data_IF_450299192218
#
_entry.id   IF_450299192218
#
_cell.length_a   1.000
_cell.length_b   1.000
_cell.length_c   1.000
_cell.angle_alpha   90.00
_cell.angle_beta   90.00
_cell.angle_gamma   90.00
#
_symmetry.space_group_name_H-M   'P 1'
#
loop_
_entity.id
_entity.type
_entity.pdbx_description
1 polymer ?
#
# COMPACT_ATOMS: atom_id res chain seq x y z
N UNK A 1 -28.19 25.63 -5.87
CA UNK A 1 -27.22 26.16 -5.38
C UNK A 1 -26.76 25.31 -4.05
N UNK A 2 -25.79 24.40 -4.21
CA UNK A 2 -25.90 23.37 -3.04
C UNK A 2 -24.27 24.31 -2.11
N UNK A 3 -24.67 24.94 -1.16
CA UNK A 3 -23.07 25.10 -0.51
C UNK A 3 -22.77 24.02 0.32
N UNK A 4 -21.73 23.51 0.06
CA UNK A 4 -21.29 22.11 0.73
C UNK A 4 -20.56 22.75 2.07
N UNK A 5 -21.07 22.81 3.03
CA UNK A 5 -19.92 23.13 4.25
C UNK A 5 -19.00 22.33 4.21
N UNK A 6 -17.42 22.99 4.16
CA UNK A 6 -16.39 22.18 4.23
C UNK A 6 -16.57 21.14 5.78
N UNK A 7 -17.03 20.30 5.94
CA UNK A 7 -16.38 19.49 6.57
C UNK A 7 -14.84 19.45 6.45
N UNK A 8 -14.26 19.54 7.97
CA UNK A 8 -12.78 19.68 7.94
C UNK A 8 -12.68 18.52 8.15
N UNK A 9 -13.08 17.42 7.82
CA UNK A 9 -12.84 15.78 8.18
C UNK A 9 -13.27 15.18 7.25
N UNK A 10 -12.71 14.79 6.13
CA UNK A 10 -13.03 13.24 5.33
C UNK A 10 -13.41 12.18 5.84
N UNK A 11 -14.67 11.68 5.30
CA UNK A 11 -14.78 10.37 5.65
C UNK A 11 -13.98 8.88 5.29
N UNK A 12 -13.94 8.39 6.43
CA UNK A 12 -12.96 7.53 6.19
C UNK A 12 -13.00 6.44 5.18
N UNK A 13 -14.20 6.52 4.84
CA UNK A 13 -14.43 5.51 3.70
C UNK A 13 -15.14 6.45 2.71
N UNK A 14 -15.21 6.09 1.05
CA UNK A 14 -15.58 6.53 -0.18
C UNK A 14 -15.06 6.44 -1.37
N UNK A 15 -15.77 6.92 -2.21
CA UNK A 15 -15.38 6.51 -3.71
C UNK A 15 -14.68 7.98 -4.23
N UNK A 16 -13.81 7.60 -4.69
CA UNK A 16 -13.65 8.88 -5.80
C UNK A 16 -13.94 9.19 -7.26
N UNK A 17 -13.82 10.27 -7.75
CA UNK A 17 -14.41 10.39 -8.79
C UNK A 17 -14.21 9.60 -9.89
N UNK A 18 -12.60 8.72 -10.04
CA UNK A 18 -12.26 7.87 -10.94
C UNK A 18 -12.87 6.86 -10.70
N UNK A 19 -13.80 6.78 -9.77
CA UNK A 19 -14.03 4.83 -9.37
C UNK A 19 -13.59 4.07 -8.12
N UNK A 20 -12.47 4.66 -7.35
CA UNK A 20 -11.65 3.94 -6.63
C UNK A 20 -12.51 4.09 -5.44
N UNK A 21 -12.11 2.80 -5.00
CA UNK A 21 -13.01 2.78 -3.26
C UNK A 21 -11.88 2.70 -2.41
N UNK A 22 -11.82 3.60 -1.30
CA UNK A 22 -11.06 3.86 0.10
C UNK A 22 -11.82 3.37 1.10
N UNK A 23 -10.84 3.11 2.09
CA UNK A 23 -11.03 2.77 3.28
C UNK A 23 -9.69 3.04 4.19
N UNK A 24 -9.85 3.88 4.94
CA UNK A 24 -8.78 4.58 5.92
C UNK A 24 -8.91 3.46 7.17
N UNK A 25 -8.01 2.87 7.62
CA UNK A 25 -8.05 2.01 8.63
C UNK A 25 -6.81 2.47 9.43
N UNK A 26 -6.82 2.38 10.92
CA UNK A 26 -5.30 2.93 11.44
C UNK A 26 -4.33 3.80 11.17
N UNK A 27 -3.47 3.50 10.64
CA UNK A 27 -2.62 4.25 9.78
C UNK A 27 -2.11 4.01 8.28
N UNK A 28 -3.14 2.96 7.69
CA UNK A 28 -3.08 2.78 6.21
C UNK A 28 -4.49 3.57 5.81
N UNK A 29 -4.49 2.83 4.38
CA UNK A 29 -5.28 2.54 3.78
C UNK A 29 -5.43 1.38 2.65
N UNK A 30 -6.88 1.35 2.31
CA UNK A 30 -6.69 0.26 1.53
C UNK A 30 -7.45 1.15 0.50
N UNK A 31 -7.00 0.16 -0.98
CA UNK A 31 -8.28 1.10 -2.03
C UNK A 31 -8.19 -0.24 -3.05
N UNK A 32 -9.50 -0.17 -3.67
CA UNK A 32 -10.14 -1.02 -4.48
C UNK A 32 -10.38 -0.22 -5.59
N UNK A 33 -10.01 -1.04 -7.05
CA UNK A 33 -10.48 -0.48 -8.49
C UNK A 33 -11.86 -0.82 -8.96
N UNK A 34 -11.98 -0.51 -10.22
CA UNK A 34 -13.45 -0.72 -10.61
C UNK A 34 -13.22 -2.10 -11.50
N UNK A 35 -12.01 -2.76 -11.00
CA UNK A 35 -12.27 -4.53 -11.70
C UNK A 35 -11.96 -5.58 -10.30
N UNK A 36 -12.32 -4.53 -8.89
CA UNK A 36 -12.46 -5.53 -7.87
C UNK A 36 -10.58 -5.31 -6.75
N UNK A 37 -9.61 -4.81 -8.27
CA UNK A 37 -8.22 -5.05 -7.53
C UNK A 37 -7.86 -4.15 -6.18
N UNK A 38 -7.43 -5.03 -5.27
CA UNK A 38 -7.56 -4.17 -3.41
C UNK A 38 -5.82 -3.98 -3.71
N UNK A 39 -5.20 -2.93 -3.25
CA UNK A 39 -4.00 -2.53 -2.46
C UNK A 39 -4.32 -2.07 -1.32
N UNK A 40 -3.27 -2.68 -0.22
CA UNK A 40 -3.33 -2.00 0.66
C UNK A 40 -1.81 -1.76 1.37
N UNK A 41 -1.78 -0.62 2.07
CA UNK A 41 -0.90 -0.02 2.60
C UNK A 41 -0.75 0.85 3.80
N UNK A 42 0.22 0.64 4.38
CA UNK A 42 0.31 1.33 5.49
C UNK A 42 1.16 2.38 5.44
N UNK A 43 0.94 3.87 6.20
CA UNK A 43 1.93 5.09 6.29
C UNK A 43 2.73 4.65 7.52
N UNK A 44 3.89 4.20 6.80
CA UNK A 44 5.43 4.15 8.19
C UNK A 44 6.22 5.12 8.07
N UNK A 45 6.55 5.46 9.38
CA UNK A 45 7.99 6.54 9.15
C UNK A 45 9.15 5.72 8.59
N UNK A 46 10.03 6.39 7.95
CA UNK A 46 11.21 5.50 7.21
C UNK A 46 12.14 6.17 8.08
N UNK A 47 12.86 5.03 8.44
CA UNK A 47 14.74 5.28 9.41
C UNK A 47 14.86 6.25 8.11
N UNK A 48 15.58 5.98 7.46
CA UNK A 48 16.44 6.44 6.16
C UNK A 48 16.11 7.95 5.95
N UNK A 49 14.30 8.29 6.06
CA UNK A 49 14.21 9.95 5.61
C UNK A 49 13.88 10.78 6.32
N UNK A 50 12.94 11.89 6.67
CA UNK A 50 11.96 12.40 7.64
C UNK A 50 10.96 11.82 7.51
N UNK A 51 10.61 11.54 5.84
CA UNK A 51 9.29 11.38 5.91
C UNK A 51 8.56 10.22 6.03
N UNK A 52 6.88 10.29 5.83
CA UNK A 52 6.29 8.86 5.91
C UNK A 52 5.78 8.32 4.92
N UNK A 53 6.47 6.83 4.34
CA UNK A 53 6.17 6.43 3.19
C UNK A 53 4.95 5.23 3.25
N UNK A 54 4.44 5.45 2.47
CA UNK A 54 3.50 3.70 1.64
C UNK A 54 4.26 2.89 1.83
N UNK A 55 4.16 1.59 2.95
CA UNK A 55 4.54 0.83 2.72
C UNK A 55 3.83 -0.82 2.76
N UNK A 56 4.00 -1.79 2.48
CA UNK A 56 3.53 -2.40 2.28
C UNK A 56 4.41 -3.87 2.81
N UNK A 57 3.76 -5.25 3.19
CA UNK A 57 4.54 -6.11 4.13
C UNK A 57 3.98 -7.36 3.27
N UNK A 58 4.75 -8.38 3.42
CA UNK A 58 4.63 -10.03 3.09
C UNK A 58 3.06 -10.16 2.89
N UNK A 59 2.05 -9.77 3.98
CA UNK A 59 0.82 -10.63 3.85
C UNK A 59 0.37 -9.61 3.16
N UNK A 60 0.22 -8.43 3.03
CA UNK A 60 -0.50 -7.64 1.92
C UNK A 60 -0.17 -7.65 0.63
N UNK A 61 0.87 -8.45 0.09
CA UNK A 61 1.92 -8.63 -1.53
C UNK A 61 0.99 -10.21 -1.57
N UNK A 62 1.01 -10.42 -0.45
CA UNK A 62 0.46 -11.91 -0.67
C UNK A 62 -1.13 -11.84 -0.90
N UNK A 63 -1.96 -11.38 -0.14
CA UNK A 63 -3.29 -10.62 -0.53
C UNK A 63 -3.80 -10.44 -2.20
N UNK A 64 -3.11 -9.21 -2.43
CA UNK A 64 -2.93 -8.80 -3.69
C UNK A 64 -2.55 -10.30 -4.86
N UNK A 65 -1.46 -10.79 -4.34
CA UNK A 65 -1.20 -11.94 -5.58
C UNK A 65 -2.15 -12.64 -5.48
N UNK A 66 -2.70 -13.56 -4.55
CA UNK A 66 -3.65 -14.21 -4.75
C UNK A 66 -5.45 -13.94 -4.93
N UNK A 67 -5.86 -12.63 -4.73
CA UNK A 67 -6.96 -11.54 -5.31
C UNK A 67 -6.80 -11.52 -6.92
N UNK A 68 -5.33 -11.27 -7.02
CA UNK A 68 -5.37 -11.52 -8.90
C UNK A 68 -4.90 -13.01 -9.19
N UNK A 69 -5.55 -13.91 -9.25
CA UNK A 69 -4.97 -15.15 -9.52
C UNK A 69 -3.65 -15.35 -9.91
N UNK A 70 -2.89 -15.06 -9.02
CA UNK A 70 -1.25 -15.58 -8.77
C UNK A 70 -0.98 -16.47 -8.44
N UNK A 71 -0.24 -17.61 -8.44
CA UNK A 71 0.36 -19.21 -7.45
C UNK A 71 0.70 -18.43 -6.12
N UNK A 72 0.02 -19.22 -5.23
CA UNK A 72 0.41 -18.82 -3.59
C UNK A 72 1.50 -19.16 -3.57
N UNK A 73 2.41 -18.02 -2.76
CA UNK A 73 3.55 -18.04 -2.86
C UNK A 73 3.82 -17.96 -1.25
N UNK A 74 4.84 -18.64 -0.71
CA UNK A 74 5.34 -18.24 0.88
C UNK A 74 5.56 -17.29 1.57
N UNK A 75 5.61 -16.65 2.59
CA UNK A 75 6.22 -16.22 3.31
C UNK A 75 7.28 -15.33 2.79
N UNK A 76 8.42 -16.56 3.13
CA UNK A 76 9.70 -16.88 2.75
C UNK A 76 10.25 -16.44 1.66
N UNK A 77 9.37 -17.04 0.42
CA UNK A 77 9.73 -16.53 -1.15
C UNK A 77 9.62 -15.07 -1.21
N UNK A 78 8.28 -14.48 -0.55
CA UNK A 78 7.88 -13.14 -1.28
C UNK A 78 8.70 -12.20 -0.62
N UNK A 79 9.32 -12.96 0.78
CA UNK A 79 10.01 -12.02 1.02
C UNK A 79 11.56 -11.77 0.41
N UNK A 80 12.28 -12.92 -0.04
CA UNK A 80 13.23 -13.17 -0.48
C UNK A 80 13.04 -12.56 -2.12
N UNK A 81 11.58 -12.34 -2.38
CA UNK A 81 11.65 -11.64 -3.94
C UNK A 81 11.67 -9.86 -3.71
N UNK A 82 11.34 -9.57 -2.92
CA UNK A 82 11.28 -8.37 -1.86
C UNK A 82 12.83 -8.09 -1.61
N UNK A 83 13.48 -8.87 -0.94
CA UNK A 83 15.17 -8.37 -0.58
C UNK A 83 15.45 -8.37 -1.91
N UNK A 84 15.79 -9.20 -2.96
CA UNK A 84 15.94 -9.40 -4.05
C UNK A 84 15.66 -7.69 -4.78
N UNK A 85 14.43 -7.76 -4.92
CA UNK A 85 14.42 -6.30 -5.98
C UNK A 85 14.93 -5.14 -5.12
N UNK A 86 14.78 -5.22 -3.73
CA UNK A 86 15.62 -4.06 -3.17
C UNK A 86 16.99 -4.13 -3.50
N UNK A 87 17.78 -4.80 -3.48
CA UNK A 87 19.29 -5.06 -3.67
C UNK A 87 19.13 -4.51 -5.05
N UNK A 88 18.39 -4.96 -6.28
CA UNK A 88 18.18 -3.60 -7.37
C UNK A 88 18.06 -2.62 -7.78
N UNK A 89 17.48 -1.93 -6.42
CA UNK A 89 16.53 -0.81 -6.38
C UNK A 89 15.76 -0.62 -6.50
N UNK A 90 14.73 -1.66 -7.27
CA UNK A 90 13.23 -1.69 -7.69
C UNK A 90 12.56 -1.52 -6.06
N UNK A 91 13.54 -1.59 -5.15
CA UNK A 91 12.49 -1.38 -3.83
C UNK A 91 12.93 -0.71 -2.59
N UNK A 92 12.67 -0.61 -1.45
CA UNK A 92 12.95 0.13 -0.41
C UNK A 92 12.99 -1.28 0.97
N UNK A 93 13.52 -1.24 1.61
CA UNK A 93 13.35 -1.94 2.52
C UNK A 93 13.26 -0.41 3.62
N UNK A 94 12.24 -0.42 4.48
CA UNK A 94 12.21 0.46 5.33
C UNK A 94 12.24 0.00 6.54
N UNK A 95 11.39 -1.50 6.91
CA UNK A 95 12.16 -2.39 8.07
C UNK A 95 12.66 -3.65 7.53
N UNK A 96 13.64 -4.37 7.42
CA UNK A 96 14.06 -5.64 7.32
C UNK A 96 13.09 -6.46 7.99
N UNK A 97 12.19 -7.70 6.92
CA UNK A 97 11.95 -8.69 7.23
C UNK A 97 10.37 -8.24 7.43
N UNK A 98 10.13 -6.88 6.89
CA UNK A 98 8.64 -6.62 7.59
C UNK A 98 7.65 -5.57 6.39
N UNK A 99 8.75 -4.34 6.19
CA UNK A 99 8.36 -2.88 5.34
C UNK A 99 8.78 -2.90 4.33
N UNK A 100 8.38 -2.77 3.16
CA UNK A 100 9.12 -2.03 1.45
C UNK A 100 8.32 -1.26 1.26
N UNK A 101 9.00 -0.32 0.66
CA UNK A 101 8.36 0.73 -0.28
C UNK A 101 8.37 0.84 -1.05
N UNK A 102 8.16 1.44 -2.32
CA UNK A 102 8.69 1.67 -3.35
C UNK A 102 9.70 3.10 -3.35
N UNK A 103 10.95 2.77 -4.53
CA UNK A 103 11.59 4.04 -4.33
C UNK A 103 11.38 5.49 -4.71
N UNK A 104 11.80 6.50 -4.10
CA UNK A 104 11.78 8.04 -4.45
C UNK A 104 11.57 8.11 -6.12
N UNK A 105 9.81 8.48 -6.15
CA UNK A 105 10.36 9.26 -7.80
C UNK A 105 11.08 10.52 -8.14
N UNK A 106 11.29 10.31 -9.15
CA UNK A 106 12.46 11.02 -9.75
C UNK A 106 11.79 12.45 -10.09
#
# INVERSE_FOLDING_TARGET
>A
MFAARSQRTMAREGRTASGIEYSVHGVGCRMTDEDGREVDVDLIPDPHTTIVVEAFDVWRIKLFLSGNGYHPLTNEEVNAACEQLAACGELRVVKQGRWFALPPSD
#
